data_IF_570315038005
#
_entry.id   IF_570315038005
#
_cell.length_a   1.000
_cell.length_b   1.000
_cell.length_c   1.000
_cell.angle_alpha   90.00
_cell.angle_beta   90.00
_cell.angle_gamma   90.00
#
_symmetry.space_group_name_H-M   'P 1'
#
loop_
_entity.id
_entity.type
_entity.pdbx_description
1 polymer ?
#
# COMPACT_ATOMS: atom_id res chain seq x y z
N UNK A 1 6.15 30.44 0.04
CA UNK A 1 5.51 29.77 0.80
C UNK A 1 6.45 28.82 1.36
N UNK A 2 6.40 28.34 2.73
CA UNK A 2 6.62 27.30 3.11
C UNK A 2 7.01 25.87 2.37
N UNK A 3 7.37 25.32 1.82
CA UNK A 3 7.08 24.16 1.04
C UNK A 3 7.81 23.01 2.45
N UNK A 4 7.78 23.03 3.47
CA UNK A 4 8.30 22.19 5.01
C UNK A 4 7.56 21.03 4.66
N UNK A 5 6.02 20.80 3.71
CA UNK A 5 5.55 19.48 3.94
C UNK A 5 5.96 18.47 2.87
N UNK A 6 7.35 19.25 2.03
CA UNK A 6 7.47 18.08 1.21
C UNK A 6 8.31 17.19 2.15
N UNK A 7 9.04 17.43 3.49
CA UNK A 7 9.85 17.26 4.14
C UNK A 7 9.75 16.03 5.42
N UNK A 8 8.36 15.51 4.92
CA UNK A 8 7.93 14.35 6.02
C UNK A 8 8.44 13.01 5.37
N UNK A 9 9.16 12.42 6.03
CA UNK A 9 9.70 11.51 5.43
C UNK A 9 8.64 10.47 5.26
N UNK A 10 9.15 9.59 4.23
CA UNK A 10 7.90 8.74 3.54
C UNK A 10 7.32 7.87 4.40
N UNK A 11 6.41 7.27 5.06
CA UNK A 11 5.66 6.53 5.47
C UNK A 11 5.95 4.98 5.62
N UNK A 12 6.39 4.67 4.64
CA UNK A 12 7.05 3.30 3.65
C UNK A 12 8.79 3.89 3.74
N UNK A 13 9.09 2.73 3.86
CA UNK A 13 10.97 2.87 3.84
C UNK A 13 11.11 2.32 2.09
N UNK A 14 10.25 1.72 1.72
CA UNK A 14 10.08 0.97 -0.01
C UNK A 14 8.69 0.42 -0.20
N UNK A 15 8.65 0.03 -1.79
CA UNK A 15 7.18 -0.67 -2.05
C UNK A 15 7.38 -1.50 -1.43
N UNK A 16 5.36 -1.71 -0.99
CA UNK A 16 5.34 -2.82 -0.57
C UNK A 16 4.13 -3.35 -1.77
N UNK A 17 4.09 -4.40 -1.44
CA UNK A 17 3.08 -5.48 -2.80
C UNK A 17 3.89 -6.53 -3.64
N UNK A 18 3.33 -7.32 -4.54
CA UNK A 18 3.91 -8.02 -5.73
C UNK A 18 5.58 -8.27 -5.93
N UNK A 19 5.79 -9.42 -5.15
CA UNK A 19 7.37 -9.77 -5.16
C UNK A 19 7.95 -9.88 -6.82
N UNK A 20 9.16 -9.49 -6.86
CA UNK A 20 9.72 -8.44 -7.83
C UNK A 20 9.64 -7.17 -8.30
N UNK A 21 8.39 -6.68 -8.02
CA UNK A 21 8.65 -4.86 -7.94
C UNK A 21 8.14 -4.07 -6.85
N UNK A 22 8.43 -4.53 -5.90
CA UNK A 22 8.21 -4.13 -3.79
C UNK A 22 9.22 -4.77 -3.77
N UNK A 23 10.46 -3.71 -2.20
CA UNK A 23 11.19 -4.06 -1.21
C UNK A 23 10.86 -5.17 -0.74
N UNK A 24 9.09 -5.20 -0.23
CA UNK A 24 8.99 -5.81 0.97
C UNK A 24 9.29 -5.93 2.56
N UNK A 25 9.96 -4.33 2.37
CA UNK A 25 10.35 -4.54 4.34
C UNK A 25 9.25 -4.91 5.33
N UNK A 26 9.41 -5.90 6.11
CA UNK A 26 8.76 -6.23 7.21
C UNK A 26 7.90 -5.46 8.00
N UNK A 27 8.58 -4.06 8.22
CA UNK A 27 8.09 -2.67 8.51
C UNK A 27 7.00 -2.19 7.96
N UNK A 28 7.15 -1.83 6.68
CA UNK A 28 6.31 -1.26 5.60
C UNK A 28 5.02 -2.47 5.13
N UNK A 29 5.63 -3.46 5.29
CA UNK A 29 4.41 -4.64 5.05
C UNK A 29 3.26 -4.17 6.32
N UNK A 30 4.04 -4.39 7.66
CA UNK A 30 2.98 -4.16 8.57
C UNK A 30 2.71 -2.87 8.74
N UNK A 31 2.96 -2.07 8.13
CA UNK A 31 2.25 -0.69 8.11
C UNK A 31 0.98 -0.65 6.95
N UNK A 32 1.15 -1.51 5.89
CA UNK A 32 0.19 -1.54 4.98
C UNK A 32 -0.95 -2.30 5.82
N UNK A 33 -0.76 -3.52 6.09
CA UNK A 33 -1.51 -4.48 6.78
C UNK A 33 -2.20 -3.59 7.38
N UNK A 34 -1.87 -2.93 8.36
CA UNK A 34 -2.60 -1.63 9.56
C UNK A 34 -3.49 -0.77 9.13
N UNK A 35 -2.87 -0.03 7.76
CA UNK A 35 -3.68 0.64 6.61
C UNK A 35 -5.20 -0.32 6.33
N UNK A 36 -4.85 -0.92 5.76
CA UNK A 36 -5.85 -1.76 5.18
C UNK A 36 -7.33 -2.18 6.47
N UNK A 37 -6.47 -2.37 7.97
CA UNK A 37 -7.23 -3.09 8.74
C UNK A 37 -8.26 -1.79 8.99
N UNK A 38 -7.75 -0.45 8.90
CA UNK A 38 -9.02 0.87 9.15
C UNK A 38 -9.54 1.12 8.19
N UNK A 39 -9.03 0.87 6.81
CA UNK A 39 -10.41 1.30 6.04
C UNK A 39 -11.44 0.53 5.78
N UNK A 40 -12.08 0.25 6.80
CA UNK A 40 -13.36 -0.96 6.98
C UNK A 40 -14.43 -1.27 5.94
N UNK A 41 -15.04 0.32 5.18
CA UNK A 41 -16.04 -0.23 3.92
C UNK A 41 -15.43 -1.15 2.93
N UNK A 42 -14.14 -0.96 2.90
CA UNK A 42 -13.12 -1.80 1.68
C UNK A 42 -12.97 -3.15 1.56
N UNK A 43 -12.65 -3.74 2.82
CA UNK A 43 -12.27 -5.05 3.15
C UNK A 43 -13.04 -5.68 4.24
N UNK A 44 -13.90 -6.97 4.30
CA UNK A 44 -14.71 -7.82 4.50
C UNK A 44 -14.15 -8.67 5.49
N UNK A 45 -12.74 -8.79 5.67
CA UNK A 45 -11.84 -9.44 6.45
C UNK A 45 -10.87 -8.95 7.35
N UNK A 46 -10.33 -9.67 8.55
CA UNK A 46 -9.21 -8.78 9.40
C UNK A 46 -7.85 -9.38 8.58
N UNK A 47 -6.77 -8.50 8.22
CA UNK A 47 -5.56 -8.50 7.71
C UNK A 47 -4.60 -9.35 8.70
N UNK A 48 -3.62 -10.13 8.91
CA UNK A 48 -2.97 -10.53 9.91
C UNK A 48 -1.32 -9.67 9.86
N UNK A 49 -1.52 -8.93 10.94
CA UNK A 49 -0.46 -7.45 10.71
C UNK A 49 0.76 -8.26 11.24
N UNK A 50 1.34 -9.04 10.32
CA UNK A 50 2.71 -10.35 10.71
C UNK A 50 3.90 -9.35 9.64
N UNK A 51 3.59 -8.67 8.47
CA UNK A 51 4.44 -8.34 8.30
C UNK A 51 4.83 -9.33 7.00
N UNK A 52 4.21 -9.98 6.60
CA UNK A 52 4.46 -11.34 5.53
C UNK A 52 3.58 -10.31 4.38
N UNK A 53 3.82 -10.56 2.98
CA UNK A 53 3.40 -10.04 1.97
C UNK A 53 2.76 -11.57 1.13
N UNK A 54 1.50 -11.52 1.92
CA UNK A 54 0.39 -13.04 1.33
C UNK A 54 -0.19 -12.73 0.17
N UNK A 55 -0.64 -13.62 -0.76
CA UNK A 55 -1.31 -13.67 -1.86
C UNK A 55 -2.28 -13.08 -1.26
N UNK A 56 -2.93 -12.83 -0.70
CA UNK A 56 -4.41 -12.09 -0.09
C UNK A 56 -4.26 -10.52 0.19
N UNK A 57 -2.95 -10.29 0.61
CA UNK A 57 -2.58 -8.91 0.65
C UNK A 57 -2.12 -8.06 -0.63
N UNK A 58 -1.56 -9.24 -1.09
CA UNK A 58 -1.34 -8.09 -2.86
C UNK A 58 -2.84 -8.26 -3.55
N UNK A 59 -3.93 -9.50 -3.51
CA UNK A 59 -5.01 -9.10 -3.92
C UNK A 59 -5.83 -7.87 -3.47
N UNK A 60 -5.75 -7.94 -2.39
CA UNK A 60 -6.43 -6.53 -1.65
C UNK A 60 -5.62 -5.25 -2.29
N UNK A 61 -4.33 -4.90 -2.26
CA UNK A 61 -3.74 -3.63 -3.21
C UNK A 61 -4.00 -3.18 -4.14
N UNK A 62 -4.09 -4.65 -5.19
CA UNK A 62 -4.93 -4.45 -7.03
C UNK A 62 -6.08 -4.36 -6.64
N UNK A 63 -6.74 -4.88 -5.48
CA UNK A 63 -8.49 -4.58 -5.56
C UNK A 63 -8.99 -3.00 -5.24
N UNK A 64 -7.58 -2.68 -4.08
CA UNK A 64 -7.90 -1.08 -3.64
C UNK A 64 -7.79 -0.29 -5.05
N UNK A 65 -6.66 -0.44 -5.49
CA UNK A 65 -6.28 0.56 -6.83
C UNK A 65 -7.48 0.21 -8.28
N UNK A 66 -7.77 -0.90 -8.05
CA UNK A 66 -8.81 -0.72 -9.27
C UNK A 66 -10.12 -0.25 -8.92
N UNK A 67 -10.64 -0.60 -7.59
CA UNK A 67 -11.86 -0.11 -7.50
C UNK A 67 -12.06 1.53 -7.06
N UNK A 68 -10.90 1.87 -5.94
CA UNK A 68 -10.94 2.87 -5.02
C UNK A 68 -10.39 3.93 -6.08
N UNK A 69 -9.07 3.57 -6.40
CA UNK A 69 -8.16 4.47 -7.70
C UNK A 69 -8.34 4.74 -8.59
N UNK A 70 -9.51 3.65 -9.25
CA UNK A 70 -9.68 3.26 -10.76
C UNK A 70 -8.56 3.27 -11.70
N UNK A 71 -7.57 2.54 -11.51
CA UNK A 71 -6.14 2.05 -11.93
C UNK A 71 -6.01 1.53 -13.20
N UNK A 72 -6.16 1.52 -14.34
CA UNK A 72 -6.61 0.94 -15.69
C UNK A 72 -5.53 -0.55 -15.40
N UNK A 73 -4.43 -0.56 -14.65
CA UNK A 73 -3.90 -1.71 -14.48
C UNK A 73 -3.42 -1.56 -13.37
N UNK A 74 -3.85 -2.00 -12.42
CA UNK A 74 -3.52 -2.28 -10.95
C UNK A 74 -2.54 -3.70 -10.84
N UNK A 75 -1.09 -2.88 -10.53
CA UNK A 75 0.04 -3.17 -10.08
C UNK A 75 -0.27 -4.05 -8.78
N UNK A 76 -0.87 -4.01 -7.78
CA UNK A 76 -0.45 -4.98 -6.91
C UNK A 76 0.42 -4.46 -5.44
N UNK A 77 1.44 -2.76 -6.00
CA UNK A 77 2.04 -1.93 -5.18
C UNK A 77 1.75 -1.08 -4.51
N UNK A 78 2.13 -0.52 -3.45
CA UNK A 78 1.77 0.60 -2.77
C UNK A 78 3.52 1.09 -2.50
N UNK A 79 3.70 2.06 -3.13
CA UNK A 79 4.70 3.16 -3.47
C UNK A 79 4.77 3.82 -2.13
N UNK A 80 6.67 4.11 -1.66
CA UNK A 80 6.69 5.22 -0.61
C UNK A 80 5.63 6.45 -0.40
N UNK A 81 5.88 6.80 -2.07
CA UNK A 81 5.93 8.22 -1.93
C UNK A 81 4.46 8.55 -2.54
N UNK A 82 3.20 7.15 -2.61
CA UNK A 82 2.20 7.31 -3.16
C UNK A 82 2.05 7.62 -4.21
N UNK A 83 2.37 6.45 -5.23
CA UNK A 83 1.41 6.28 -6.65
C UNK A 83 0.23 6.29 -6.54
N UNK A 84 -0.31 7.38 -6.15
CA UNK A 84 -2.11 7.30 -6.08
C UNK A 84 -2.23 8.74 -6.49
N UNK A 85 -1.38 9.59 -7.33
CA UNK A 85 -1.68 11.30 -7.81
C UNK A 85 -0.66 11.22 -8.88
N UNK A 86 -0.28 10.51 -10.01
CA UNK A 86 -0.04 10.76 -11.30
C UNK A 86 -1.27 10.05 -12.44
N UNK A 87 -2.02 11.11 -12.65
CA UNK A 87 -2.79 11.45 -13.96
C UNK A 87 -1.95 10.92 -14.80
#
# INVERSE_FOLDING_TARGET
MDNSLRRLLPLLKSAVGTPGKAGNFQRDVIIVQYLFNRIKPIIQYDIPEDGIISPTLIRTISQFQSIHLRFQHPDGVIEPEGKTFRG
#
